data_IF_792137063136
#
_entry.id   IF_792137063136
#
_cell.length_a   1.000
_cell.length_b   1.000
_cell.length_c   1.000
_cell.angle_alpha   90.00
_cell.angle_beta   90.00
_cell.angle_gamma   90.00
#
_symmetry.space_group_name_H-M   'P 1'
#
loop_
_entity.id
_entity.type
_entity.pdbx_description
1 polymer ?
#
# COMPACT_ATOMS: atom_id res chain seq x y z
N UNK A 1 13.33 -23.30 -8.62
CA UNK A 1 13.59 -21.80 -7.41
C UNK A 1 12.73 -20.87 -8.18
N UNK A 2 12.18 -20.60 -6.44
CA UNK A 2 10.93 -19.04 -6.53
C UNK A 2 11.59 -18.23 -7.22
N UNK A 3 11.10 -17.09 -8.31
CA UNK A 3 11.40 -15.62 -8.06
C UNK A 3 11.59 -14.78 -6.93
N UNK A 4 12.46 -14.67 -6.58
CA UNK A 4 12.48 -13.07 -5.51
C UNK A 4 10.72 -12.05 -5.68
N UNK A 5 10.38 -11.79 -4.88
CA UNK A 5 8.77 -10.69 -4.33
C UNK A 5 9.59 -9.38 -4.66
N UNK A 6 10.57 -9.26 -4.04
CA UNK A 6 11.43 -7.91 -4.09
C UNK A 6 12.79 -7.95 -5.07
N UNK A 7 12.85 -7.05 -5.97
CA UNK A 7 14.21 -6.60 -6.31
C UNK A 7 14.66 -5.31 -6.03
N UNK A 8 15.75 -5.28 -5.62
CA UNK A 8 16.63 -4.29 -5.19
C UNK A 8 16.70 -3.33 -6.39
N UNK A 9 17.77 -2.00 -6.12
CA UNK A 9 17.89 -1.21 -7.23
C UNK A 9 18.67 -1.74 -8.26
N UNK A 10 18.38 -1.88 -9.91
CA UNK A 10 19.97 -2.12 -10.88
C UNK A 10 20.58 -1.33 -11.13
N UNK A 11 20.71 -0.29 -10.43
CA UNK A 11 21.40 0.96 -11.36
C UNK A 11 21.76 1.75 -10.28
N UNK A 12 22.89 2.68 -10.94
CA UNK A 12 22.95 3.60 -9.45
C UNK A 12 22.07 4.92 -9.97
N UNK A 13 21.33 5.13 -8.45
CA UNK A 13 20.33 6.10 -8.76
C UNK A 13 18.65 6.09 -8.86
N UNK A 14 18.76 4.70 -8.58
CA UNK A 14 17.05 3.58 -8.25
C UNK A 14 16.66 4.11 -6.80
N UNK A 15 15.69 4.65 -6.57
CA UNK A 15 15.68 5.38 -5.08
C UNK A 15 15.36 4.04 -3.80
N UNK A 16 14.26 3.39 -4.38
CA UNK A 16 14.00 2.18 -3.93
C UNK A 16 13.97 0.68 -4.78
N UNK A 17 13.98 -0.49 -4.44
CA UNK A 17 13.76 -1.76 -5.46
C UNK A 17 12.39 -1.89 -5.82
N UNK A 18 12.02 -2.68 -6.24
CA UNK A 18 10.68 -3.53 -7.26
C UNK A 18 10.19 -4.24 -6.24
N UNK A 19 8.51 -4.41 -6.16
CA UNK A 19 8.16 -5.35 -5.89
C UNK A 19 7.42 -6.15 -7.25
N UNK A 20 7.75 -7.54 -7.09
CA UNK A 20 6.63 -8.23 -7.80
C UNK A 20 5.05 -7.69 -8.25
N UNK A 21 4.61 -7.03 -9.77
CA UNK A 21 3.39 -6.77 -9.73
C UNK A 21 1.81 -7.61 -8.94
N UNK A 22 2.33 -9.13 -9.25
CA UNK A 22 1.58 -9.54 -8.26
C UNK A 22 1.25 -10.00 -6.88
N UNK A 23 2.90 -9.54 -6.62
CA UNK A 23 2.38 -9.75 -5.13
C UNK A 23 2.68 -8.27 -4.56
N UNK A 24 2.55 -6.95 -5.51
CA UNK A 24 1.98 -5.77 -5.05
C UNK A 24 0.53 -5.72 -4.66
N UNK A 25 -0.21 -6.80 -5.89
CA UNK A 25 -1.44 -6.33 -6.00
C UNK A 25 -2.41 -7.10 -4.49
N UNK A 26 -1.32 -8.13 -3.79
CA UNK A 26 -1.71 -8.85 -2.84
C UNK A 26 -1.57 -8.11 -1.84
N UNK A 27 -0.70 -6.70 -1.34
CA UNK A 27 0.39 -5.97 -0.50
C UNK A 27 -1.23 -4.72 -0.42
N UNK A 28 -2.58 -5.18 -0.85
CA UNK A 28 -3.69 -4.54 -0.20
C UNK A 28 -3.61 -3.76 1.65
N UNK A 29 -3.31 -5.42 2.42
CA UNK A 29 -3.23 -4.85 3.23
C UNK A 29 -1.97 -3.90 3.70
N UNK A 30 -1.03 -3.82 3.16
CA UNK A 30 0.39 -2.71 3.50
C UNK A 30 -0.58 -1.90 3.61
N UNK A 31 -1.47 -0.82 2.42
CA UNK A 31 -1.46 0.54 2.16
C UNK A 31 -1.42 1.02 3.67
N UNK A 32 -2.09 0.95 4.50
CA UNK A 32 -2.70 1.76 5.68
C UNK A 32 -1.08 2.01 6.17
N UNK A 33 -0.56 0.43 6.60
CA UNK A 33 0.52 0.13 6.84
C UNK A 33 2.06 1.28 7.13
N UNK A 34 2.08 1.05 5.35
CA UNK A 34 2.72 2.21 4.60
C UNK A 34 2.37 3.79 4.44
N UNK A 35 1.04 4.03 4.94
CA UNK A 35 0.28 5.29 5.15
C UNK A 35 0.56 5.86 6.44
N UNK A 36 1.38 5.04 7.06
CA UNK A 36 1.33 5.18 8.89
C UNK A 36 0.02 4.99 9.57
N UNK A 37 -0.85 4.48 9.02
CA UNK A 37 -2.40 4.85 9.74
C UNK A 37 -2.83 3.81 10.56
N UNK A 38 -1.88 2.60 10.42
CA UNK A 38 -1.36 1.21 11.21
C UNK A 38 -0.06 1.18 11.57
N UNK A 39 0.22 0.90 12.94
CA UNK A 39 1.64 0.48 13.05
C UNK A 39 1.96 -1.15 13.07
N UNK A 40 2.69 -1.63 12.33
CA UNK A 40 2.74 -3.11 12.64
C UNK A 40 3.04 -3.54 13.72
N UNK A 41 3.28 -3.07 14.75
CA UNK A 41 3.32 -3.66 15.81
C UNK A 41 1.79 -4.02 16.18
N UNK A 42 1.06 -3.12 16.28
CA UNK A 42 -0.78 -2.95 16.63
C UNK A 42 -1.47 -3.82 15.94
N UNK A 43 -1.11 -4.33 14.55
CA UNK A 43 -1.49 -5.37 13.85
C UNK A 43 -0.78 -6.63 14.47
N UNK A 44 0.67 -6.83 14.50
CA UNK A 44 1.14 -8.13 15.11
C UNK A 44 0.35 -7.96 16.48
N UNK A 45 0.06 -7.25 17.78
CA UNK A 45 -0.45 -7.55 18.39
C UNK A 45 -1.98 -7.48 18.59
N UNK A 46 -2.30 -7.55 17.52
CA UNK A 46 -3.95 -7.92 17.40
C UNK A 46 -4.82 -6.91 17.51
N UNK A 47 -3.98 -5.60 18.19
CA UNK A 47 -5.16 -4.37 18.30
C UNK A 47 -5.68 -3.64 17.19
N UNK A 48 -5.25 -4.60 15.97
CA UNK A 48 -5.84 -3.92 14.86
C UNK A 48 -6.35 -5.54 14.22
N UNK A 49 -7.08 -5.89 13.42
CA UNK A 49 -7.67 -6.59 12.47
C UNK A 49 -7.22 -6.73 11.36
N UNK A 50 -7.47 -7.65 10.64
CA UNK A 50 -7.51 -8.09 8.92
C UNK A 50 -8.58 -7.08 8.01
N UNK A 51 -10.37 -6.99 8.90
CA UNK A 51 -11.11 -6.37 8.49
C UNK A 51 -10.87 -5.01 8.88
N UNK A 52 -9.90 -4.39 10.11
CA UNK A 52 -9.69 -2.88 9.75
C UNK A 52 -9.03 -2.50 8.90
N UNK A 53 -7.95 -3.21 9.09
CA UNK A 53 -6.84 -2.86 7.78
C UNK A 53 -7.83 -2.34 6.32
N UNK A 54 -8.84 -3.63 6.11
CA UNK A 54 -9.73 -3.42 4.83
C UNK A 54 -10.67 -2.17 4.69
N UNK A 55 -10.92 -2.06 5.90
CA UNK A 55 -11.76 -0.94 6.03
C UNK A 55 -10.79 0.26 5.42
N UNK A 56 -10.21 0.53 6.78
CA UNK A 56 -9.30 1.58 6.26
C UNK A 56 -8.52 1.87 4.74
N UNK A 57 -8.08 1.00 4.12
CA UNK A 57 -7.61 0.52 2.33
C UNK A 57 -9.07 1.08 1.36
N UNK A 58 -10.21 0.79 1.67
CA UNK A 58 -11.44 1.04 1.17
C UNK A 58 -11.33 2.83 1.43
N UNK A 59 -11.52 3.33 2.86
CA UNK A 59 -11.59 4.48 2.94
C UNK A 59 -10.78 5.68 2.10
N UNK A 60 -8.62 4.84 1.83
CA UNK A 60 -8.21 5.61 1.16
C UNK A 60 -8.27 5.77 0.14
N UNK A 61 -8.93 4.83 -0.59
CA UNK A 61 -9.42 4.42 -1.95
C UNK A 61 -10.71 5.70 -2.05
N UNK A 62 -11.56 5.64 -1.38
CA UNK A 62 -12.41 6.62 -1.63
C UNK A 62 -12.41 8.30 -1.65
N UNK A 63 -11.36 8.45 -1.01
CA UNK A 63 -10.46 9.91 -0.55
C UNK A 63 -9.60 10.02 -1.96
N UNK A 64 -8.86 8.89 -2.35
CA UNK A 64 -8.34 9.32 -3.57
C UNK A 64 -9.17 9.11 -5.16
N UNK A 65 -10.25 8.57 -4.86
CA UNK A 65 -11.41 8.93 -6.14
C UNK A 65 -11.94 10.42 -5.95
N UNK A 66 -12.54 10.73 -4.39
CA UNK A 66 -12.63 11.91 -4.62
C UNK A 66 -11.77 13.11 -4.74
N UNK A 67 -10.71 13.05 -4.43
CA UNK A 67 -10.07 14.14 -5.49
C UNK A 67 -9.73 13.89 -6.53
N UNK A 68 -9.21 12.89 -7.52
CA UNK A 68 -9.58 12.98 -8.76
C UNK A 68 -10.67 13.45 -9.37
N UNK A 69 -12.12 13.17 -9.06
CA UNK A 69 -13.47 13.74 -9.41
C UNK A 69 -13.13 15.16 -9.00
N UNK A 70 -12.66 15.84 -7.75
CA UNK A 70 -12.07 17.12 -7.72
C UNK A 70 -11.60 18.25 -8.98
N UNK A 71 -10.29 17.09 -8.98
CA UNK A 71 -9.29 17.96 -9.86
C UNK A 71 -9.83 17.90 -11.50
N UNK A 72 -10.63 17.28 -11.70
CA UNK A 72 -11.16 17.10 -12.90
C UNK A 72 -12.30 17.98 -13.24
N UNK A 73 -13.07 18.74 -12.20
CA UNK A 73 -13.60 19.56 -12.14
C UNK A 73 -12.98 21.31 -12.42
N UNK A 74 -12.06 21.38 -11.77
CA UNK A 74 -11.29 22.60 -11.59
C UNK A 74 -10.39 23.04 -13.07
N UNK A 75 -10.55 21.70 -14.37
CA UNK A 75 -9.91 21.85 -15.40
C UNK A 75 -11.11 22.13 -16.76
#
# INVERSE_FOLDING_TARGET
MGQPLWSGPREAGESVGVFRPDFERELIIWRPILARLVSPEAARQGHVDLLDILKLNALMDAQEAQQAHANRKDR
#
